data_IF_113254833837
#
_entry.id   IF_113254833837
#
_cell.length_a   1.000
_cell.length_b   1.000
_cell.length_c   1.000
_cell.angle_alpha   90.00
_cell.angle_beta   90.00
_cell.angle_gamma   90.00
#
_symmetry.space_group_name_H-M   'P 1'
#
loop_
_entity.id
_entity.type
_entity.pdbx_description
1 polymer ?
#
# COMPACT_ATOMS: atom_id res chain seq x y z
N UNK A 1 -10.82 28.87 0.46
CA UNK A 1 -10.63 27.53 -0.69
C UNK A 1 -9.56 27.53 -1.28
N UNK A 2 -9.89 28.24 -2.45
CA UNK A 2 -8.70 28.01 -3.54
C UNK A 2 -7.74 28.83 -3.64
N UNK A 3 -8.19 29.81 -2.89
CA UNK A 3 -6.73 30.74 -2.44
C UNK A 3 -5.94 30.58 -1.21
N UNK A 4 -6.81 29.87 -0.18
CA UNK A 4 -6.44 29.33 0.96
C UNK A 4 -5.27 28.62 0.56
N UNK A 5 -5.67 27.29 0.25
CA UNK A 5 -5.24 26.21 -0.64
C UNK A 5 -3.91 26.28 -1.22
N UNK A 6 -3.82 27.52 -2.12
CA UNK A 6 -2.95 28.04 -2.87
C UNK A 6 -1.56 28.24 -1.81
N UNK A 7 -2.07 29.27 -0.69
CA UNK A 7 -1.34 29.55 0.12
C UNK A 7 -0.77 28.47 0.46
N UNK A 8 -1.18 27.23 1.49
CA UNK A 8 -0.64 25.98 2.04
C UNK A 8 0.06 25.67 0.88
N UNK A 9 0.11 25.08 -0.08
CA UNK A 9 0.61 24.93 -0.86
C UNK A 9 2.19 25.63 -1.36
N UNK A 10 2.10 26.68 -1.49
CA UNK A 10 3.33 27.56 -1.30
C UNK A 10 4.13 27.43 0.21
N UNK A 11 3.21 27.62 0.98
CA UNK A 11 3.49 27.15 2.83
C UNK A 11 4.29 26.21 3.14
N UNK A 12 4.27 24.94 2.44
CA UNK A 12 4.85 23.56 2.02
C UNK A 12 5.68 23.00 1.38
N UNK A 13 5.69 24.22 0.30
CA UNK A 13 6.64 23.98 -0.74
C UNK A 13 8.14 24.70 -0.23
N UNK A 14 7.78 25.82 0.49
CA UNK A 14 9.03 26.07 1.09
C UNK A 14 9.41 25.34 1.90
N UNK A 15 8.99 24.46 2.28
CA UNK A 15 9.73 23.33 3.40
C UNK A 15 10.16 21.94 2.74
N UNK A 16 9.59 22.23 1.47
CA UNK A 16 10.38 21.15 0.45
C UNK A 16 9.60 19.74 0.47
N UNK A 17 7.79 19.85 0.80
CA UNK A 17 6.88 18.73 0.99
C UNK A 17 5.36 18.74 0.47
N UNK A 18 5.07 17.88 0.18
CA UNK A 18 3.94 18.33 -0.52
C UNK A 18 2.42 18.67 0.47
N UNK A 19 1.87 19.79 -0.10
CA UNK A 19 0.58 19.96 0.41
C UNK A 19 -0.06 18.77 1.49
N UNK A 20 -1.19 18.89 2.64
CA UNK A 20 -1.84 18.03 3.04
C UNK A 20 -2.91 17.94 2.27
N UNK A 21 -3.62 16.35 2.33
CA UNK A 21 -4.99 16.32 1.77
C UNK A 21 -5.83 17.04 2.21
N UNK A 22 -6.76 17.03 1.65
CA UNK A 22 -8.03 18.04 1.54
C UNK A 22 -9.03 17.36 2.77
N UNK A 23 -9.37 18.22 4.00
CA UNK A 23 -10.28 18.12 4.92
C UNK A 23 -12.02 18.54 4.50
N UNK A 24 -12.72 17.87 5.19
CA UNK A 24 -14.01 17.87 4.87
C UNK A 24 -14.69 18.69 4.70
N UNK A 25 -13.99 20.13 5.48
CA UNK A 25 -14.58 21.81 5.01
C UNK A 25 -14.17 21.79 3.61
N UNK A 26 -12.67 21.92 3.26
CA UNK A 26 -12.30 22.48 1.75
C UNK A 26 -12.74 20.95 0.50
N UNK A 27 -13.35 20.00 1.21
CA UNK A 27 -13.80 18.72 0.26
C UNK A 27 -15.29 19.39 -0.33
N UNK A 28 -15.57 20.00 1.21
CA UNK A 28 -17.01 20.34 0.86
C UNK A 28 -17.18 21.69 0.26
N UNK A 29 -16.46 22.75 0.17
CA UNK A 29 -16.08 23.83 -1.05
C UNK A 29 -15.70 23.36 -1.86
N UNK A 30 -14.63 22.39 -2.20
CA UNK A 30 -14.37 21.83 -3.58
C UNK A 30 -15.79 21.38 -4.68
N UNK A 31 -17.08 20.96 -3.25
CA UNK A 31 -18.30 20.27 -4.26
C UNK A 31 -19.04 21.75 -4.92
N UNK A 32 -18.83 22.56 -4.26
CA UNK A 32 -19.38 23.78 -4.68
C UNK A 32 -19.20 24.49 -5.74
N UNK A 33 -17.26 24.29 -5.85
CA UNK A 33 -16.78 24.84 -6.95
C UNK A 33 -16.78 23.56 -8.22
N UNK A 34 -17.00 22.53 -8.16
CA UNK A 34 -17.04 21.60 -8.46
C UNK A 34 -18.37 21.68 -9.41
N UNK A 35 -19.60 22.00 -9.31
CA UNK A 35 -20.72 22.32 -9.77
C UNK A 35 -20.44 23.71 -10.33
N UNK A 36 -20.31 24.31 -10.18
CA UNK A 36 -20.08 26.23 -10.76
C UNK A 36 -18.30 26.04 -11.19
N UNK A 37 -17.43 25.80 -11.81
CA UNK A 37 -15.79 25.79 -11.99
C UNK A 37 -16.27 27.22 -12.63
N UNK A 38 -14.96 28.45 -11.74
CA UNK A 38 -14.34 29.23 -12.25
C UNK A 38 -13.72 28.71 -13.85
N UNK A 39 -13.40 29.49 -14.66
CA UNK A 39 -13.10 29.52 -15.82
C UNK A 39 -10.97 29.56 -15.75
N UNK A 40 -10.94 27.99 -16.54
CA UNK A 40 -9.43 28.47 -16.37
C UNK A 40 -9.04 27.14 -15.13
N UNK A 41 -9.68 27.01 -14.19
CA UNK A 41 -9.96 26.23 -13.12
C UNK A 41 -9.99 24.60 -12.98
N UNK A 42 -10.42 24.10 -14.30
CA UNK A 42 -11.26 23.05 -14.41
C UNK A 42 -10.53 21.60 -13.92
N UNK A 43 -9.10 21.67 -14.73
CA UNK A 43 -7.52 20.54 -14.73
C UNK A 43 -7.48 20.89 -13.08
N UNK A 44 -7.52 21.32 -12.40
CA UNK A 44 -6.79 22.02 -11.25
C UNK A 44 -7.81 21.05 -9.88
N UNK A 45 -9.65 21.61 -10.11
CA UNK A 45 -10.61 20.99 -9.67
C UNK A 45 -10.22 19.89 -9.77
N UNK A 46 -10.42 19.07 -10.68
CA UNK A 46 -10.54 17.40 -11.05
C UNK A 46 -9.08 16.93 -10.33
N UNK A 47 -8.13 17.63 -9.93
CA UNK A 47 -6.62 17.19 -9.73
C UNK A 47 -7.17 17.26 -8.50
N UNK A 48 -7.88 17.74 -7.74
CA UNK A 48 -7.71 18.26 -6.35
C UNK A 48 -8.92 16.65 -5.51
N UNK A 49 -10.37 16.87 -6.35
CA UNK A 49 -10.98 15.79 -6.42
C UNK A 49 -10.52 14.37 -6.39
N UNK A 50 -9.61 13.63 -7.47
CA UNK A 50 -8.90 12.75 -8.07
C UNK A 50 -7.88 12.30 -7.28
N UNK A 51 -6.82 13.14 -6.36
CA UNK A 51 -5.69 12.83 -6.20
C UNK A 51 -5.07 13.50 -4.64
N UNK A 52 -6.26 14.47 -4.02
CA UNK A 52 -6.22 15.09 -2.61
C UNK A 52 -6.59 15.03 -1.76
N UNK A 53 -7.71 13.83 -1.94
CA UNK A 53 -8.65 13.23 -1.03
C UNK A 53 -8.36 12.24 -0.03
N UNK A 54 -8.31 11.66 0.62
CA UNK A 54 -8.08 10.54 1.53
C UNK A 54 -9.36 9.85 1.27
N UNK A 55 -9.17 8.12 1.04
CA UNK A 55 -9.61 7.43 0.71
C UNK A 55 -10.37 6.73 1.74
N UNK A 56 -11.55 5.81 2.17
CA UNK A 56 -11.72 4.91 3.09
C UNK A 56 -13.47 5.94 3.84
N UNK A 57 -12.97 5.58 5.40
CA UNK A 57 -13.76 6.21 5.91
C UNK A 57 -13.63 7.53 6.71
N UNK A 58 -12.77 8.21 5.93
CA UNK A 58 -12.19 9.59 6.61
C UNK A 58 -13.60 10.55 5.92
N UNK A 59 -13.52 11.58 6.85
CA UNK A 59 -14.24 12.57 6.64
C UNK A 59 -15.10 13.55 5.26
N UNK A 60 -13.37 13.80 4.71
CA UNK A 60 -13.57 14.37 3.52
C UNK A 60 -14.34 13.39 2.77
N UNK A 61 -13.73 12.03 2.52
CA UNK A 61 -14.34 10.82 1.96
C UNK A 61 -15.76 10.40 2.03
N UNK A 62 -15.90 10.68 3.03
CA UNK A 62 -17.42 11.09 3.43
C UNK A 62 -18.34 11.98 2.53
N UNK A 63 -18.01 13.30 2.68
CA UNK A 63 -18.11 14.35 1.36
C UNK A 63 -17.64 13.70 -0.02
N UNK A 64 -17.13 12.99 -0.40
CA UNK A 64 -16.60 12.91 -1.53
C UNK A 64 -17.39 12.21 -2.38
N UNK A 65 -17.67 10.66 -1.31
CA UNK A 65 -18.29 9.72 -1.87
C UNK A 65 -19.85 10.18 -1.70
N UNK A 66 -20.96 10.67 -0.73
CA UNK A 66 -21.93 11.24 -1.14
C UNK A 66 -22.21 12.57 -2.43
N UNK A 67 -20.75 13.37 -2.74
CA UNK A 67 -21.51 14.35 -4.07
C UNK A 67 -21.49 13.09 -5.24
N UNK A 68 -20.41 12.33 -5.10
CA UNK A 68 -20.10 11.95 -6.68
C UNK A 68 -21.17 10.70 -6.64
N UNK A 69 -22.00 10.24 -5.61
CA UNK A 69 -22.96 9.16 -5.96
C UNK A 69 -24.43 9.84 -6.22
N UNK A 70 -24.47 11.54 -5.70
CA UNK A 70 -25.91 12.11 -6.47
C UNK A 70 -25.45 12.56 -7.57
N UNK A 71 -24.34 12.88 -8.43
CA UNK A 71 -23.98 13.17 -9.63
C UNK A 71 -24.23 11.74 -10.51
N UNK A 72 -23.73 10.86 -10.20
CA UNK A 72 -24.30 9.52 -10.23
C UNK A 72 -25.97 9.39 -10.81
N UNK A 73 -26.35 9.42 -9.82
CA UNK A 73 -27.71 9.21 -9.39
C UNK A 73 -28.71 10.71 -10.20
N UNK A 74 -28.16 11.50 -10.82
CA UNK A 74 -28.74 12.67 -11.07
C UNK A 74 -29.05 13.56 -10.00
N UNK A 75 -29.30 13.36 -8.85
CA UNK A 75 -29.32 14.62 -7.92
C UNK A 75 -28.96 15.66 -8.33
N UNK A 76 -27.47 15.47 -8.69
CA UNK A 76 -27.26 17.12 -8.54
C UNK A 76 -26.08 16.61 -10.03
N UNK A 77 -25.87 18.14 -10.42
CA UNK A 77 -24.73 17.94 -11.68
C UNK A 77 -23.48 18.76 -11.40
N UNK A 78 -22.77 18.40 -12.12
CA UNK A 78 -21.38 19.15 -12.57
C UNK A 78 -21.16 19.03 -14.17
N UNK A 79 -21.21 20.41 -14.66
CA UNK A 79 -19.88 20.26 -15.81
C UNK A 79 -18.39 19.26 -15.91
N UNK A 80 -18.01 19.01 -14.66
CA UNK A 80 -16.58 18.44 -15.02
C UNK A 80 -17.30 16.96 -14.72
N UNK A 81 -17.92 16.57 -14.09
CA UNK A 81 -17.64 15.09 -13.68
C UNK A 81 -19.39 14.70 -13.81
N UNK A 82 -19.39 13.90 -15.19
CA UNK A 82 -20.54 13.10 -15.29
C UNK A 82 -20.64 12.07 -14.36
N UNK A 83 -21.98 11.22 -15.10
CA UNK A 83 -22.21 10.36 -14.09
C UNK A 83 -21.72 9.01 -14.39
N UNK A 84 -20.75 8.62 -15.31
CA UNK A 84 -20.00 7.45 -16.25
C UNK A 84 -18.99 8.12 -14.86
N UNK A 85 -18.34 9.31 -14.80
CA UNK A 85 -16.73 9.64 -14.59
C UNK A 85 -17.19 9.48 -12.59
N UNK A 86 -18.24 9.95 -12.33
CA UNK A 86 -18.41 9.92 -10.94
C UNK A 86 -18.65 8.25 -10.45
N UNK A 87 -19.23 7.17 -11.22
CA UNK A 87 -18.75 5.36 -10.51
C UNK A 87 -17.32 5.50 -10.63
N UNK A 88 -16.96 5.56 -12.07
CA UNK A 88 -15.32 5.40 -11.85
C UNK A 88 -14.16 6.10 -10.65
N UNK A 89 -14.47 7.48 -10.31
CA UNK A 89 -14.01 7.55 -9.21
C UNK A 89 -14.51 7.22 -8.16
N UNK A 90 -15.72 6.72 -7.83
CA UNK A 90 -16.26 5.93 -6.75
C UNK A 90 -15.35 5.18 -6.58
N UNK A 91 -14.78 4.27 -7.88
CA UNK A 91 -14.01 2.95 -7.97
C UNK A 91 -12.53 2.68 -7.67
N UNK A 92 -12.27 4.55 -7.03
CA UNK A 92 -10.58 4.66 -6.64
C UNK A 92 -10.90 5.11 -4.71
N UNK A 93 -11.62 5.30 -4.06
CA UNK A 93 -11.96 5.58 -2.68
C UNK A 93 -11.61 4.11 -1.86
N UNK A 94 -10.93 3.10 -2.29
CA UNK A 94 -10.65 1.67 -1.59
C UNK A 94 -11.59 1.02 -1.01
N UNK A 95 -12.52 1.71 -0.34
CA UNK A 95 -13.89 1.02 0.34
C UNK A 95 -13.80 1.70 1.26
N UNK A 96 -15.15 1.70 2.15
CA UNK A 96 -15.79 2.55 2.55
C UNK A 96 -17.35 3.01 2.16
N UNK A 97 -17.40 4.27 2.23
CA UNK A 97 -18.64 4.97 2.03
C UNK A 97 -19.03 5.23 0.62
N UNK A 98 -18.16 4.70 -0.17
CA UNK A 98 -17.68 4.41 -2.03
C UNK A 98 -19.09 2.90 -2.50
N UNK A 99 -18.93 2.48 -1.39
CA UNK A 99 -19.64 0.95 -1.96
C UNK A 99 -20.93 0.68 -2.39
N UNK A 100 -21.70 0.98 -1.16
CA UNK A 100 -23.39 1.00 -1.41
C UNK A 100 -24.16 1.85 -2.92
N UNK A 101 -22.94 2.95 -2.99
CA UNK A 101 -22.93 3.63 -4.43
C UNK A 101 -22.86 2.78 -5.47
N UNK A 102 -22.13 2.11 -5.65
CA UNK A 102 -21.46 1.33 -6.87
C UNK A 102 -21.77 0.14 -7.20
N UNK A 103 -22.73 -0.46 -5.82
CA UNK A 103 -23.88 -1.69 -5.72
C UNK A 103 -25.21 -1.11 -6.35
N UNK A 104 -25.68 -0.07 -5.57
CA UNK A 104 -26.84 0.46 -6.44
C UNK A 104 -26.70 0.71 -8.28
N UNK A 105 -25.40 1.25 -8.43
CA UNK A 105 -25.34 1.14 -10.07
C UNK A 105 -25.35 0.21 -10.99
N UNK A 106 -25.06 -1.19 -10.63
CA UNK A 106 -25.62 -2.21 -10.94
C UNK A 106 -26.51 -2.93 -11.68
N UNK A 107 -27.83 -2.17 -11.56
CA UNK A 107 -29.21 -1.41 -11.69
C UNK A 107 -29.36 -0.66 -12.87
N UNK A 108 -28.40 0.00 -13.08
CA UNK A 108 -28.76 1.44 -14.11
C UNK A 108 -27.92 0.57 -15.48
N UNK A 109 -28.73 0.40 -16.17
CA UNK A 109 -28.13 -0.24 -17.42
C UNK A 109 -26.69 0.73 -18.52
N UNK A 110 -26.34 1.79 -17.96
CA UNK A 110 -26.07 3.10 -18.34
C UNK A 110 -24.58 2.64 -17.76
N UNK A 111 -24.57 2.41 -15.99
CA UNK A 111 -23.70 2.44 -15.03
C UNK A 111 -22.85 1.35 -14.81
N UNK A 112 -23.93 0.57 -14.79
CA UNK A 112 -23.61 -1.03 -14.16
C UNK A 112 -21.96 -1.69 -15.29
N UNK A 113 -21.70 -1.57 -15.82
CA UNK A 113 -20.68 -1.64 -16.79
C UNK A 113 -18.91 -1.08 -16.17
N UNK A 114 -19.37 -0.22 -16.11
CA UNK A 114 -17.89 1.14 -14.98
C UNK A 114 -18.49 0.21 -13.38
N UNK A 115 -19.86 0.44 -13.16
CA UNK A 115 -19.52 -0.52 -11.67
C UNK A 115 -18.95 -1.39 -11.48
N UNK A 116 -19.11 -2.54 -12.33
CA UNK A 116 -18.94 -3.82 -12.20
C UNK A 116 -17.18 -3.65 -12.26
N UNK A 117 -16.96 -3.14 -12.77
CA UNK A 117 -15.02 -2.82 -13.41
C UNK A 117 -14.46 -2.19 -12.23
N UNK A 118 -15.37 -1.53 -10.76
CA UNK A 118 -14.84 -0.78 -9.88
C UNK A 118 -14.93 -1.81 -8.90
N UNK A 119 -16.34 -2.47 -8.73
CA UNK A 119 -16.29 -3.66 -7.52
C UNK A 119 -15.35 -4.90 -8.14
N UNK A 120 -14.94 -5.44 -9.00
CA UNK A 120 -14.08 -5.91 -9.62
C UNK A 120 -12.64 -6.32 -8.91
N UNK A 121 -12.36 -4.75 -8.33
CA UNK A 121 -11.12 -4.63 -8.03
C UNK A 121 -10.95 -3.64 -6.74
N UNK A 122 -12.35 -3.79 -5.94
CA UNK A 122 -12.76 -3.61 -4.87
C UNK A 122 -12.55 -4.79 -4.06
N UNK A 123 -11.27 -4.59 -2.62
CA UNK A 123 -10.88 -5.62 -2.29
C UNK A 123 -11.91 -5.03 -0.71
N UNK A 124 -12.20 -4.31 -0.59
CA UNK A 124 -12.76 -3.89 1.10
C UNK A 124 -14.30 -4.06 1.32
N UNK A 125 -14.61 -5.00 0.49
CA UNK A 125 -16.21 -5.57 0.25
C UNK A 125 -16.85 -6.25 1.72
N UNK A 126 -15.97 -6.66 2.98
CA UNK A 126 -17.04 -7.59 3.62
C UNK A 126 -18.19 -7.84 3.90
N UNK A 127 -18.82 -7.65 5.08
CA UNK A 127 -20.02 -7.88 4.47
C UNK A 127 -20.82 -7.63 3.21
N UNK A 128 -20.54 -6.88 2.52
CA UNK A 128 -21.20 -6.18 1.24
C UNK A 128 -21.21 -7.19 0.11
N UNK A 129 -20.29 -8.35 0.37
CA UNK A 129 -20.06 -9.45 -0.66
C UNK A 129 -21.70 -9.79 -0.65
N UNK A 130 -22.33 -10.14 -0.20
CA UNK A 130 -23.38 -10.78 0.29
C UNK A 130 -24.60 -9.79 -0.51
N UNK A 131 -24.69 -8.52 -1.13
CA UNK A 131 -25.80 -7.77 -1.65
C UNK A 131 -25.19 -8.00 -2.95
N UNK A 132 -23.77 -8.38 -3.13
CA UNK A 132 -23.61 -8.71 -4.60
C UNK A 132 -23.54 -9.37 -5.24
N UNK A 133 -23.71 -10.68 -4.45
CA UNK A 133 -24.03 -12.10 -4.18
C UNK A 133 -25.50 -12.60 -4.77
N UNK A 134 -26.66 -11.49 -3.94
CA UNK A 134 -28.29 -11.12 -3.69
C UNK A 134 -28.34 -11.00 -5.18
N UNK A 135 -27.65 -9.91 -5.73
CA UNK A 135 -28.48 -9.50 -6.88
C UNK A 135 -28.09 -10.29 -8.39
N UNK A 136 -26.27 -10.82 -8.15
CA UNK A 136 -26.00 -11.96 -9.08
C UNK A 136 -26.87 -12.95 -8.70
N UNK A 137 -27.41 -13.45 -8.00
CA UNK A 137 -28.61 -14.98 -7.65
C UNK A 137 -29.80 -14.15 -8.07
N UNK A 138 -30.50 -12.82 -8.32
CA UNK A 138 -31.69 -12.21 -8.36
C UNK A 138 -32.04 -12.57 -10.10
N UNK A 139 -30.10 -12.65 -10.68
CA UNK A 139 -30.34 -12.57 -12.29
C UNK A 139 -29.73 -11.00 -12.60
N UNK A 140 -29.19 -10.36 -11.97
CA UNK A 140 -27.99 -9.47 -12.65
C UNK A 140 -26.81 -10.13 -13.07
N UNK A 141 -26.72 -9.80 -14.31
CA UNK A 141 -25.67 -10.27 -15.42
C UNK A 141 -24.28 -9.57 -15.01
N UNK A 142 -24.44 -8.10 -14.23
CA UNK A 142 -23.07 -7.19 -14.46
C UNK A 142 -22.84 -7.54 -12.19
N UNK A 143 -23.97 -8.41 -11.69
CA UNK A 143 -23.13 -8.68 -10.21
C UNK A 143 -22.71 -9.94 -10.68
N UNK A 144 -22.91 -10.69 -11.67
CA UNK A 144 -22.57 -12.10 -12.00
C UNK A 144 -21.17 -12.23 -12.26
N UNK A 145 -21.02 -11.18 -13.48
CA UNK A 145 -19.74 -10.80 -13.92
C UNK A 145 -18.23 -10.17 -12.86
N UNK A 146 -19.04 -9.37 -11.75
CA UNK A 146 -18.51 -9.04 -10.72
C UNK A 146 -17.79 -10.25 -9.79
N UNK A 147 -18.94 -11.38 -9.05
CA UNK A 147 -18.05 -12.48 -8.51
C UNK A 147 -17.91 -13.62 -9.38
N UNK A 148 -17.98 -13.70 -10.99
CA UNK A 148 -16.83 -14.20 -11.33
C UNK A 148 -15.38 -13.43 -11.30
N UNK A 149 -15.23 -12.33 -11.79
CA UNK A 149 -14.23 -11.84 -11.55
C UNK A 149 -13.50 -11.83 -9.97
N UNK A 150 -14.04 -11.94 -9.32
CA UNK A 150 -13.64 -11.69 -7.76
C UNK A 150 -13.02 -12.84 -7.88
N UNK A 151 -13.86 -14.02 -8.13
CA UNK A 151 -13.18 -15.73 -8.24
C UNK A 151 -12.33 -16.22 -9.20
N UNK A 152 -12.26 -15.41 -10.07
CA UNK A 152 -10.84 -15.60 -10.61
C UNK A 152 -9.92 -15.28 -10.82
N UNK A 153 -9.74 -14.28 -9.40
CA UNK A 153 -8.44 -13.06 -8.87
C UNK A 153 -7.90 -12.11 -9.64
N UNK A 154 -9.11 -11.47 -10.86
CA UNK A 154 -8.59 -10.83 -11.67
C UNK A 154 -8.01 -9.36 -10.77
N UNK A 155 -8.35 -8.78 -9.62
CA UNK A 155 -8.08 -8.01 -8.79
C UNK A 155 -6.19 -8.11 -8.97
N UNK A 156 -5.82 -9.57 -8.40
CA UNK A 156 -4.62 -9.84 -8.33
C UNK A 156 -3.88 -10.16 -9.57
N UNK A 157 -4.65 -10.55 -10.68
CA UNK A 157 -3.99 -11.15 -12.00
C UNK A 157 -3.88 -10.00 -12.61
N UNK A 158 -4.39 -8.69 -12.10
CA UNK A 158 -4.12 -7.65 -13.42
C UNK A 158 -3.16 -6.66 -12.54
N UNK A 159 -3.01 -6.95 -11.24
CA UNK A 159 -1.25 -6.19 -10.92
C UNK A 159 0.01 -7.20 -12.16
N UNK A 160 0.98 -6.09 -11.73
CA UNK A 160 2.25 -6.28 -12.14
C UNK A 160 2.77 -7.32 -11.26
N UNK A 161 3.32 -8.71 -11.64
CA UNK A 161 3.98 -9.50 -10.73
C UNK A 161 5.32 -8.90 -10.60
N UNK A 162 5.68 -9.69 -9.61
CA UNK A 162 7.26 -9.13 -9.07
C UNK A 162 8.26 -9.31 -9.93
N UNK A 163 9.14 -8.47 -10.62
CA UNK A 163 10.24 -8.75 -11.40
C UNK A 163 11.30 -9.78 -11.14
N UNK A 164 11.70 -10.61 -12.35
CA UNK A 164 12.42 -11.15 -12.30
C UNK A 164 13.93 -10.96 -11.52
N UNK A 165 14.44 -9.88 -12.23
CA UNK A 165 15.39 -8.83 -11.83
C UNK A 165 14.71 -7.45 -11.39
N UNK A 166 15.34 -6.77 -9.88
CA UNK A 166 15.04 -5.71 -9.42
C UNK A 166 16.89 -4.97 -9.02
N UNK A 167 16.78 -3.72 -10.15
CA UNK A 167 17.93 -2.66 -9.97
C UNK A 167 17.51 -2.24 -9.29
N UNK A 168 18.78 -1.81 -8.22
CA UNK A 168 18.44 -0.62 -7.54
C UNK A 168 19.96 0.45 -7.04
N UNK A 169 20.11 1.38 -6.27
CA UNK A 169 20.63 2.13 -6.10
C UNK A 169 20.70 1.74 -4.38
N UNK A 170 22.00 1.25 -3.81
CA UNK A 170 21.80 0.99 -2.38
C UNK A 170 22.42 2.52 -1.60
N UNK A 171 21.54 2.27 -0.18
CA UNK A 171 21.24 3.50 0.62
C UNK A 171 22.18 2.76 1.81
N UNK A 172 23.11 2.84 1.98
CA UNK A 172 23.65 1.78 3.27
C UNK A 172 23.60 2.61 4.45
N UNK A 173 23.55 2.40 5.58
CA UNK A 173 23.18 2.91 7.03
C UNK A 173 24.06 1.05 7.73
N UNK A 174 25.43 2.09 8.09
CA UNK A 174 26.59 1.19 8.90
C UNK A 174 25.69 0.80 10.29
N UNK A 175 26.20 -0.52 11.10
CA UNK A 175 25.34 -0.46 11.95
C UNK A 175 24.36 -0.62 12.15
N UNK A 176 23.62 -0.84 13.25
CA UNK A 176 22.08 -0.73 13.47
C UNK A 176 21.58 0.49 13.55
N UNK A 177 20.30 0.04 12.64
CA UNK A 177 18.94 1.10 12.69
C UNK A 177 18.27 0.79 13.46
N UNK A 178 18.16 1.37 14.47
CA UNK A 178 16.93 1.56 15.67
C UNK A 178 15.68 2.36 15.15
N UNK A 179 14.29 1.71 14.96
CA UNK A 179 13.19 2.62 14.80
C UNK A 179 13.19 4.33 15.43
N UNK A 180 13.63 4.53 15.81
CA UNK A 180 13.48 6.08 16.63
C UNK A 180 15.17 6.92 15.84
N UNK A 181 15.72 6.17 15.15
CA UNK A 181 16.55 6.86 14.03
C UNK A 181 15.77 7.27 12.76
N UNK A 182 15.21 6.04 12.41
CA UNK A 182 13.40 6.32 11.44
C UNK A 182 12.60 7.75 11.66
N UNK A 183 12.44 7.32 12.84
CA UNK A 183 11.14 8.48 13.14
C UNK A 183 10.96 8.42 15.19
N UNK A 184 12.33 10.21 14.89
CA UNK A 184 12.56 10.36 16.43
C UNK A 184 10.84 10.65 17.35
N UNK A 185 11.58 9.99 18.51
CA UNK A 185 10.79 10.22 19.95
C UNK A 185 10.33 11.74 19.69
N UNK A 186 10.97 12.66 19.75
CA UNK A 186 10.48 14.29 20.00
C UNK A 186 9.68 14.83 18.84
N UNK A 187 9.50 13.69 17.39
CA UNK A 187 8.86 14.27 16.39
C UNK A 187 7.45 13.59 16.26
N UNK A 188 7.40 13.13 17.12
CA UNK A 188 6.17 11.74 17.60
C UNK A 188 5.03 12.38 16.88
N UNK A 189 4.97 14.01 17.34
CA UNK A 189 3.33 14.98 16.93
C UNK A 189 3.04 14.78 15.52
N UNK A 190 4.41 14.73 14.92
CA UNK A 190 4.06 14.83 13.09
C UNK A 190 3.29 13.60 12.86
N UNK A 191 3.64 12.16 13.30
CA UNK A 191 3.66 11.28 12.51
C UNK A 191 2.82 10.66 11.48
N UNK A 192 0.97 11.56 11.91
CA UNK A 192 -0.36 11.42 10.92
C UNK A 192 0.64 12.28 9.60
N UNK A 193 1.21 13.04 9.57
CA UNK A 193 1.69 13.53 8.44
C UNK A 193 3.06 13.06 7.76
N UNK A 194 2.72 12.15 7.15
CA UNK A 194 3.73 11.08 6.41
C UNK A 194 5.02 12.26 5.69
N UNK A 195 4.52 13.23 4.71
CA UNK A 195 5.65 13.89 3.86
C UNK A 195 6.30 14.79 5.19
N UNK A 196 5.78 15.27 6.25
CA UNK A 196 6.41 16.10 7.31
C UNK A 196 7.07 15.40 8.55
N UNK A 197 6.92 14.65 8.59
CA UNK A 197 7.44 13.54 9.43
C UNK A 197 8.66 13.12 9.32
N UNK A 198 8.82 12.46 7.55
CA UNK A 198 9.95 11.85 6.82
C UNK A 198 11.34 12.61 6.92
N UNK A 199 10.56 13.89 6.74
CA UNK A 199 12.15 14.76 7.15
C UNK A 199 12.82 14.88 8.28
N UNK A 200 12.38 14.21 8.95
CA UNK A 200 13.14 13.65 10.54
C UNK A 200 13.94 12.28 10.44
N UNK A 201 13.48 11.63 9.36
CA UNK A 201 14.06 10.34 9.08
C UNK A 201 15.90 10.87 8.93
N UNK A 202 16.39 9.99 10.09
CA UNK A 202 18.01 10.03 10.12
C UNK A 202 18.38 11.59 10.70
N UNK A 203 17.91 12.65 11.09
CA UNK A 203 17.81 13.88 11.15
C UNK A 203 19.47 13.93 12.27
N UNK A 204 19.63 12.96 13.29
CA UNK A 204 21.05 13.01 13.67
C UNK A 204 22.02 12.26 12.65
N UNK A 205 23.25 13.06 12.65
CA UNK A 205 24.22 12.08 11.90
C UNK A 205 24.52 11.22 12.98
N UNK A 206 25.36 10.10 11.61
CA UNK A 206 25.79 9.18 11.96
C UNK A 206 27.32 8.55 11.09
N UNK A 207 27.81 7.89 11.10
CA UNK A 207 28.50 7.55 10.01
C UNK A 207 28.25 6.90 8.37
N UNK A 208 28.65 7.71 7.61
CA UNK A 208 28.00 7.43 6.11
C UNK A 208 26.87 8.41 6.00
N UNK A 209 26.26 9.16 6.57
CA UNK A 209 25.02 9.46 6.77
C UNK A 209 25.39 11.02 7.24
N UNK A 210 24.69 12.21 5.95
CA UNK A 210 24.79 13.52 6.53
C UNK A 210 23.65 14.29 6.44
N UNK A 211 22.89 14.66 7.48
CA UNK A 211 21.73 15.22 7.37
C UNK A 211 21.58 16.76 7.13
N UNK A 212 20.81 17.22 6.58
CA UNK A 212 20.74 18.63 5.47
C UNK A 212 20.74 19.67 6.81
N UNK A 213 20.16 19.21 7.75
CA UNK A 213 20.20 19.97 9.33
C UNK A 213 20.50 19.12 10.33
N UNK A 214 21.30 19.27 10.87
CA UNK A 214 21.74 18.34 12.10
C UNK A 214 20.60 18.66 13.19
N UNK A 215 20.19 17.92 13.67
CA UNK A 215 18.90 17.49 14.69
C UNK A 215 17.80 17.73 14.52
N UNK A 216 17.24 18.31 12.84
CA UNK A 216 16.18 18.92 12.84
C UNK A 216 15.56 18.02 11.35
N UNK A 217 16.50 18.10 9.91
CA UNK A 217 16.23 17.50 8.56
C UNK A 217 17.36 16.35 8.54
N UNK A 218 16.76 15.07 8.29
CA UNK A 218 17.44 14.45 7.92
C UNK A 218 18.29 14.27 6.61
N UNK A 219 18.80 13.28 5.61
CA UNK A 219 20.27 13.57 4.19
C UNK A 219 19.01 13.77 3.45
N UNK A 220 17.95 14.40 3.04
CA UNK A 220 17.73 14.59 1.71
C UNK A 220 18.46 14.31 0.40
N UNK A 221 19.01 16.18 0.46
CA UNK A 221 19.78 15.91 -0.80
C UNK A 221 20.76 14.86 -0.77
N UNK A 222 21.48 13.59 0.28
CA UNK A 222 22.31 12.75 -0.23
C UNK A 222 21.38 11.46 -0.82
N UNK A 223 19.91 11.57 -0.17
CA UNK A 223 18.62 10.38 -1.01
C UNK A 223 18.74 11.14 -2.39
N UNK A 224 18.43 12.55 -2.57
CA UNK A 224 18.20 12.69 -4.37
C UNK A 224 19.29 12.88 -4.99
N UNK A 225 20.10 12.83 -4.25
CA UNK A 225 21.38 12.64 -5.27
C UNK A 225 21.91 11.30 -5.71
N UNK A 226 21.34 9.85 -4.67
CA UNK A 226 21.52 8.91 -5.12
C UNK A 226 20.34 8.36 -6.20
N UNK A 227 19.20 8.98 -6.09
CA UNK A 227 17.65 8.53 -7.27
C UNK A 227 18.14 9.31 -8.06
N UNK A 228 19.34 10.28 -8.63
CA UNK A 228 19.49 11.05 -9.76
C UNK A 228 20.23 9.83 -10.50
N UNK A 229 20.94 8.89 -10.08
CA UNK A 229 21.39 7.16 -10.50
C UNK A 229 20.68 6.68 -12.01
N UNK A 230 18.99 6.85 -11.82
CA UNK A 230 17.91 6.52 -12.61
C UNK A 230 17.37 5.02 -12.20
N UNK A 231 18.03 4.63 -10.80
CA UNK A 231 17.30 3.39 -10.30
C UNK A 231 16.36 3.85 -8.74
N UNK A 232 15.33 2.86 -8.42
CA UNK A 232 15.16 3.25 -7.39
C UNK A 232 16.12 2.81 -5.91
N UNK A 233 16.17 3.22 -4.70
CA UNK A 233 16.63 2.99 -3.88
C UNK A 233 16.00 1.65 -2.84
N UNK A 234 17.47 1.13 -2.55
CA UNK A 234 16.94 0.01 -1.48
C UNK A 234 17.80 0.72 -0.15
N UNK A 235 17.06 0.59 1.14
CA UNK A 235 17.41 0.83 2.73
C UNK A 235 18.30 -0.62 2.83
N UNK A 236 19.35 -0.53 3.41
CA UNK A 236 20.32 -1.65 3.30
C UNK A 236 20.90 -1.37 4.69
N UNK A 237 20.89 -2.41 6.02
CA UNK A 237 21.71 -2.24 7.23
C UNK A 237 22.26 -3.20 7.36
N UNK A 238 22.91 -3.05 8.53
CA UNK A 238 23.76 -4.63 8.78
C UNK A 238 22.37 -5.21 9.98
N UNK A 239 22.05 -3.86 10.79
CA UNK A 239 20.97 -4.59 11.42
C UNK A 239 19.45 -3.88 11.43
N UNK A 240 18.55 -3.95 11.05
CA UNK A 240 17.31 -3.34 11.09
C UNK A 240 16.01 -3.10 11.62
N UNK A 241 15.15 -2.05 12.05
CA UNK A 241 14.35 -1.96 12.13
C UNK A 241 14.16 -2.54 13.61
N UNK A 242 15.05 -2.25 14.62
CA UNK A 242 15.07 -2.81 16.13
C UNK A 242 14.54 -1.58 17.29
N UNK A 243 14.07 -2.15 18.13
CA UNK A 243 13.38 -0.69 18.78
C UNK A 243 11.72 -1.08 19.15
N UNK A 244 11.22 0.05 19.09
CA UNK A 244 10.11 0.13 19.29
C UNK A 244 8.59 0.57 18.08
N UNK A 245 7.95 -0.37 18.15
CA UNK A 245 6.50 -0.89 17.28
C UNK A 245 6.08 0.81 16.77
N UNK A 246 6.57 1.47 15.98
CA UNK A 246 6.60 2.25 15.05
C UNK A 246 6.21 2.48 13.67
N UNK A 247 5.36 2.34 13.17
CA UNK A 247 4.78 2.50 11.44
C UNK A 247 5.17 3.56 11.26
N UNK A 248 5.48 4.46 11.85
CA UNK A 248 6.27 6.04 11.09
C UNK A 248 7.38 5.79 10.70
N UNK A 249 8.12 4.83 11.33
CA UNK A 249 9.62 4.74 10.60
C UNK A 249 9.51 3.81 9.63
N UNK A 250 8.60 2.78 9.23
CA UNK A 250 8.63 2.26 7.84
C UNK A 250 8.31 3.86 6.78
N UNK A 251 6.83 4.24 7.17
CA UNK A 251 6.13 5.80 6.08
C UNK A 251 7.60 6.44 5.80
N UNK A 252 8.25 6.67 6.88
CA UNK A 252 9.17 8.10 6.77
C UNK A 252 10.52 6.80 5.40
N UNK A 253 11.05 6.28 5.86
CA UNK A 253 11.63 4.84 4.58
C UNK A 253 10.73 5.06 2.98
N UNK A 254 9.71 4.68 3.32
CA UNK A 254 8.92 4.43 1.95
C UNK A 254 8.64 5.92 1.23
N UNK A 255 8.50 6.71 2.40
CA UNK A 255 8.49 8.18 1.16
C UNK A 255 9.47 8.90 0.08
N UNK A 256 10.90 8.44 1.10
CA UNK A 256 11.91 7.92 -0.28
C UNK A 256 11.99 7.17 -1.00
N UNK A 257 11.90 6.07 -0.80
CA UNK A 257 12.36 5.24 -1.84
C UNK A 257 10.78 4.12 -1.82
N UNK A 258 9.48 4.51 -1.92
CA UNK A 258 8.80 3.38 -2.23
C UNK A 258 7.90 4.04 -3.55
N UNK A 259 7.02 3.70 -3.91
CA UNK A 259 6.33 4.02 -5.12
C UNK A 259 4.59 5.26 -4.51
N UNK A 260 4.29 5.76 -5.17
CA UNK A 260 3.10 6.59 -5.16
C UNK A 260 1.56 5.37 -5.11
N UNK A 261 0.85 5.39 -4.24
CA UNK A 261 -0.47 4.28 -4.18
C UNK A 261 -1.00 5.25 -5.28
N UNK A 262 -1.71 5.10 -6.66
CA UNK A 262 -2.70 6.07 -7.06
C UNK A 262 -3.90 5.89 -6.12
N UNK A 263 -4.39 7.50 -6.24
CA UNK A 263 -5.49 8.27 -5.91
C UNK A 263 -5.50 7.90 -4.50
N UNK A 264 -4.24 8.11 -3.72
CA UNK A 264 -3.79 7.73 -2.17
C UNK A 264 -3.17 9.13 -1.86
N UNK A 265 -3.25 10.35 -1.71
CA UNK A 265 -2.16 11.47 -1.55
C UNK A 265 -1.65 10.72 0.18
N UNK A 266 -0.50 11.81 0.18
CA UNK A 266 0.72 11.58 0.78
C UNK A 266 1.03 10.22 1.49
N UNK A 267 0.86 8.71 0.77
CA UNK A 267 1.42 7.85 1.05
C UNK A 267 2.02 6.86 -0.13
N UNK A 268 2.80 5.76 0.56
CA UNK A 268 4.06 5.61 -0.33
C UNK A 268 3.51 4.18 -0.32
N UNK A 269 3.75 2.71 -0.66
CA UNK A 269 4.19 1.61 -0.80
C UNK A 269 5.16 1.14 -1.33
N UNK A 270 5.07 -0.60 -1.42
CA UNK A 270 6.32 -0.82 -2.34
C UNK A 270 8.01 -0.49 -1.46
N UNK A 271 8.95 -0.87 -2.55
CA UNK A 271 10.04 -0.55 -1.81
C UNK A 271 10.80 -1.74 -1.14
N UNK A 272 11.85 -1.72 -1.19
CA UNK A 272 12.84 -3.04 -0.92
C UNK A 272 14.35 -2.52 -0.08
N UNK A 273 14.35 -3.53 1.04
CA UNK A 273 14.90 -3.55 2.04
C UNK A 273 15.68 -4.42 2.57
N UNK A 274 16.96 -4.37 3.00
CA UNK A 274 18.23 -5.20 3.06
C UNK A 274 18.82 -5.29 3.81
N UNK A 275 18.44 -6.41 4.98
CA UNK A 275 19.10 -6.36 5.93
C UNK A 275 20.05 -7.67 6.31
N UNK A 276 21.45 -7.39 6.84
CA UNK A 276 22.07 -8.16 7.82
C UNK A 276 20.87 -9.41 9.00
N UNK A 277 20.30 -8.42 9.67
CA UNK A 277 19.23 -8.86 10.11
C UNK A 277 18.11 -7.71 10.30
N UNK A 278 17.11 -8.30 9.90
CA UNK A 278 15.40 -7.08 10.61
C UNK A 278 15.04 -7.90 11.54
N UNK A 279 14.60 -6.77 12.11
CA UNK A 279 14.32 -7.12 13.39
C UNK A 279 12.07 -7.36 13.37
N UNK A 280 11.52 -8.61 13.64
CA UNK A 280 10.43 -9.28 13.40
C UNK A 280 9.30 -8.10 13.15
N UNK A 281 9.44 -7.16 14.00
CA UNK A 281 8.23 -6.29 13.87
C UNK A 281 8.13 -5.15 12.89
N UNK A 282 9.60 -5.00 12.62
CA UNK A 282 9.91 -3.88 11.14
C UNK A 282 9.49 -4.83 10.15
N UNK A 283 10.21 -6.08 9.86
CA UNK A 283 9.94 -7.09 8.91
C UNK A 283 8.45 -7.10 8.53
N UNK A 284 7.78 -7.42 9.96
CA UNK A 284 6.34 -7.36 8.94
C UNK A 284 5.37 -6.18 9.15
N UNK A 285 6.07 -5.12 9.37
CA UNK A 285 5.56 -3.56 8.52
C UNK A 285 5.97 -3.11 7.28
N UNK A 286 6.91 -3.41 7.18
CA UNK A 286 7.64 -3.80 5.90
C UNK A 286 6.53 -4.40 4.61
N UNK A 287 6.76 -5.77 4.49
CA UNK A 287 5.97 -6.43 4.19
C UNK A 287 4.44 -6.06 4.22
N UNK A 288 3.69 -5.93 5.18
CA UNK A 288 2.43 -4.76 5.16
C UNK A 288 2.31 -3.73 4.38
N UNK A 289 3.02 -3.11 4.08
CA UNK A 289 3.16 -1.97 3.20
C UNK A 289 3.44 -2.26 2.13
N UNK A 290 3.72 -3.09 1.40
CA UNK A 290 3.79 -4.38 0.36
C UNK A 290 5.56 -3.72 -0.29
N UNK A 291 6.32 -3.48 0.62
CA UNK A 291 7.75 -3.66 0.88
C UNK A 291 8.21 -5.32 0.71
N UNK A 292 9.74 -5.20 -0.40
CA UNK A 292 9.83 -6.68 -0.18
C UNK A 292 11.01 -6.37 0.85
N UNK A 293 11.01 -6.76 2.16
CA UNK A 293 12.01 -7.19 3.21
C UNK A 293 13.06 -8.44 3.04
N UNK A 294 13.96 -8.53 2.61
CA UNK A 294 15.30 -9.74 3.12
C UNK A 294 16.32 -9.40 3.77
N UNK A 295 16.14 -10.91 4.86
CA UNK A 295 17.65 -10.75 5.27
C UNK A 295 18.69 -11.10 4.25
N UNK A 296 19.79 -10.83 4.35
CA UNK A 296 20.96 -11.11 3.63
C UNK A 296 22.29 -10.60 3.94
N UNK A 297 23.17 -11.56 3.50
CA UNK A 297 24.68 -10.46 3.87
C UNK A 297 25.03 -8.78 2.86
N UNK A 298 24.89 -8.13 4.12
CA UNK A 298 25.11 -6.65 2.87
C UNK A 298 26.81 -6.34 3.79
N UNK A 299 27.56 -7.43 3.66
CA UNK A 299 28.64 -6.60 3.80
C UNK A 299 29.47 -5.96 3.00
N UNK A 300 29.20 -6.79 1.08
CA UNK A 300 29.67 -6.48 0.44
C UNK A 300 29.09 -5.20 -0.38
N UNK A 301 27.84 -4.56 0.30
CA UNK A 301 26.90 -3.46 -0.30
C UNK A 301 27.33 -2.41 0.03
N UNK A 302 27.95 -1.42 -0.58
CA UNK A 302 28.19 -0.01 -0.13
C UNK A 302 27.31 1.16 -0.22
N UNK A 303 27.52 2.23 0.20
CA UNK A 303 26.71 3.56 -0.06
C UNK A 303 27.05 3.45 -0.88
N UNK A 304 25.68 3.69 -2.65
CA UNK A 304 25.77 4.15 -3.86
C UNK A 304 26.33 3.16 -4.82
N UNK A 305 26.36 1.61 -4.66
CA UNK A 305 26.73 0.75 -5.44
C UNK A 305 25.01 0.55 -5.85
N UNK A 306 25.25 0.31 -7.57
CA UNK A 306 24.41 -0.46 -8.43
C UNK A 306 24.52 -1.88 -8.14
N UNK A 307 22.59 -2.43 -8.02
CA UNK A 307 23.06 -3.98 -7.47
C UNK A 307 21.45 -4.35 -8.42
N UNK A 308 21.47 -5.86 -9.09
CA UNK A 308 20.64 -6.65 -9.23
C UNK A 308 20.37 -7.48 -8.15
N UNK A 309 19.01 -7.31 -7.63
CA UNK A 309 18.49 -8.49 -6.85
C UNK A 309 17.61 -9.20 -7.37
N UNK A 310 18.22 -10.57 -7.69
CA UNK A 310 17.23 -11.33 -8.25
C UNK A 310 15.94 -12.65 -7.06
N UNK A 311 15.04 -11.96 -7.33
CA UNK A 311 13.88 -12.11 -5.97
C UNK A 311 13.78 -13.82 -5.80
N UNK A 312 13.26 -14.37 -7.23
CA UNK A 312 12.88 -16.13 -7.51
C UNK A 312 14.27 -16.75 -7.62
N UNK A 313 15.85 -16.28 -7.75
CA UNK A 313 17.11 -16.67 -7.64
C UNK A 313 17.72 -16.52 -6.29
N UNK A 314 17.30 -16.12 -5.46
CA UNK A 314 17.66 -15.37 -4.14
C UNK A 314 19.05 -15.23 -4.32
N UNK A 315 19.36 -14.10 -5.13
CA UNK A 315 21.25 -13.66 -5.07
C UNK A 315 20.94 -12.45 -5.83
N UNK A 316 22.17 -11.50 -5.08
CA UNK A 316 22.42 -10.35 -4.92
C UNK A 316 23.96 -10.48 -6.31
N UNK A 317 23.62 -9.35 -7.44
CA UNK A 317 24.43 -8.92 -8.04
C UNK A 317 25.10 -7.86 -8.43
N UNK A 318 26.64 -7.43 -8.35
CA UNK A 318 26.67 -6.43 -8.87
C UNK A 318 26.39 -6.04 -10.75
N UNK A 319 25.37 -4.85 -10.51
CA UNK A 319 24.68 -4.20 -11.94
C UNK A 319 25.74 -4.41 -12.93
N UNK A 320 27.04 -3.49 -12.81
CA UNK A 320 27.76 -3.51 -13.90
C UNK A 320 29.26 -4.94 -14.07
N UNK A 321 29.10 -5.53 -13.00
CA UNK A 321 30.05 -6.88 -13.58
C UNK A 321 29.48 -8.26 -13.23
N UNK A 322 28.15 -8.02 -13.39
CA UNK A 322 27.53 -9.32 -12.87
C UNK A 322 27.89 -10.37 -11.64
N UNK A 323 28.78 -9.68 -10.89
CA UNK A 323 30.04 -10.52 -9.64
C UNK A 323 28.32 -10.75 -8.73
N UNK A 324 28.59 -11.99 -8.26
CA UNK A 324 27.98 -12.12 -7.33
C UNK A 324 28.33 -11.89 -6.12
N UNK A 325 27.57 -11.44 -5.35
CA UNK A 325 27.86 -10.35 -3.60
C UNK A 325 27.09 -11.09 -2.70
N UNK A 326 25.65 -11.53 -3.14
CA UNK A 326 25.50 -12.10 -2.13
C UNK A 326 24.20 -13.69 -2.40
N UNK A 327 24.21 -14.06 -1.61
CA UNK A 327 22.60 -15.24 -2.12
C UNK A 327 21.51 -15.11 -0.42
N UNK A 328 20.69 -15.29 -0.95
CA UNK A 328 19.58 -15.28 0.40
C UNK A 328 18.41 -16.56 0.07
N UNK A 329 17.63 -16.28 0.95
CA UNK A 329 16.19 -17.05 0.79
C UNK A 329 15.14 -16.27 1.50
N UNK A 330 13.90 -16.31 0.82
CA UNK A 330 13.06 -15.86 1.10
C UNK A 330 12.82 -16.19 2.39
N UNK A 331 11.93 -15.10 3.64
CA UNK A 331 11.42 -16.21 4.50
C UNK A 331 10.29 -16.70 4.15
N UNK A 332 9.27 -16.64 2.92
CA UNK A 332 8.35 -17.52 2.63
C UNK A 332 7.97 -16.55 1.45
N UNK A 333 7.92 -18.46 0.41
CA UNK A 333 7.09 -17.95 -1.25
C UNK A 333 6.46 -17.00 -1.47
N UNK A 334 5.21 -17.15 0.13
CA UNK A 334 3.75 -16.10 -0.17
C UNK A 334 4.39 -14.46 -0.23
N UNK A 335 5.62 -13.58 0.22
CA UNK A 335 6.11 -12.36 -0.05
C UNK A 335 6.02 -12.24 -1.64
N UNK A 336 5.87 -12.96 -2.76
CA UNK A 336 6.16 -12.75 -3.96
C UNK A 336 4.75 -12.33 -4.15
N UNK A 337 3.57 -13.10 -3.73
CA UNK A 337 1.78 -12.49 -3.29
C UNK A 337 1.92 -11.14 -2.59
N UNK A 338 2.51 -11.28 -1.69
CA UNK A 338 2.02 -9.79 -0.78
C UNK A 338 2.65 -8.69 -1.76
N UNK A 339 3.91 -8.90 -2.45
CA UNK A 339 3.80 -7.54 -3.04
C UNK A 339 3.49 -7.41 -4.27
N UNK A 340 2.85 -8.68 -4.94
CA UNK A 340 2.06 -7.75 -5.95
C UNK A 340 0.65 -7.76 -5.66
N UNK A 341 0.30 -7.76 -4.60
CA UNK A 341 -0.64 -7.27 -3.82
C UNK A 341 -1.07 -6.01 -3.58
N UNK A 342 0.41 -5.43 -3.15
CA UNK A 342 0.45 -4.06 -2.64
C UNK A 342 0.85 -3.74 -1.21
N UNK A 343 0.98 -5.21 -0.92
CA UNK A 343 1.18 -5.85 0.53
C UNK A 343 0.70 -6.82 1.04
N UNK A 344 1.13 -7.34 2.16
CA UNK A 344 -0.05 -8.92 3.13
C UNK A 344 -1.25 -8.67 3.66
N UNK A 345 -1.79 -7.13 3.68
CA UNK A 345 -2.95 -6.70 4.22
C UNK A 345 -3.96 -7.17 3.15
N UNK A 346 -3.71 -6.38 2.06
CA UNK A 346 -4.07 -6.17 0.59
C UNK A 346 -4.71 -8.04 0.09
N UNK A 347 -3.12 -8.71 0.47
CA UNK A 347 -3.48 -9.93 0.04
C UNK A 347 -3.90 -10.91 0.56
N UNK A 348 -4.48 -10.96 1.95
CA UNK A 348 -5.23 -11.38 2.90
C UNK A 348 -6.31 -11.31 2.61
N UNK A 349 -6.68 -10.20 2.60
CA UNK A 349 -8.12 -9.76 2.30
C UNK A 349 -8.98 -10.09 0.74
N UNK A 350 -8.35 -9.59 -0.46
CA UNK A 350 -8.49 -10.07 -1.79
C UNK A 350 -8.62 -11.74 -1.33
N UNK A 351 -7.39 -12.40 -1.33
CA UNK A 351 -7.92 -13.85 -1.14
C UNK A 351 -8.69 -14.37 -0.78
N UNK A 352 -8.99 -13.86 0.84
CA UNK A 352 -10.75 -14.52 1.15
C UNK A 352 -11.80 -13.95 0.76
N UNK A 353 -11.37 -12.88 -0.15
CA UNK A 353 -12.60 -12.14 -0.60
C UNK A 353 -13.02 -13.08 -2.02
N UNK A 354 -11.64 -13.72 -2.96
CA UNK A 354 -11.76 -14.90 -3.89
C UNK A 354 -12.20 -15.73 -3.54
N UNK A 355 -11.56 -16.31 -2.21
CA UNK A 355 -12.48 -17.68 -1.58
C UNK A 355 -13.83 -17.52 -1.19
N UNK A 356 -14.48 -16.89 -0.86
CA UNK A 356 -15.67 -16.88 -0.92
C UNK A 356 -16.33 -16.53 -2.18
N UNK A 357 -16.01 -15.94 -3.44
CA UNK A 357 -16.68 -15.89 -4.43
C UNK A 357 -16.91 -17.31 -5.24
N UNK A 358 -15.49 -17.91 -4.75
CA UNK A 358 -15.71 -19.49 -5.35
C UNK A 358 -16.13 -20.34 -4.73
N UNK A 359 -16.78 -20.25 -3.29
CA UNK A 359 -16.98 -21.29 -2.67
C UNK A 359 -18.94 -20.69 -3.15
N UNK A 360 -19.29 -19.96 -2.86
CA UNK A 360 -21.08 -19.44 -3.76
C UNK A 360 -21.12 -19.75 -4.70
N UNK A 361 -19.98 -19.66 -6.15
CA UNK A 361 -20.36 -20.11 -7.32
C UNK A 361 -19.75 -21.85 -7.41
N UNK A 362 -19.56 -22.69 -6.00
CA UNK A 362 -19.80 -24.19 -6.06
C UNK A 362 -18.24 -24.29 -7.47
N UNK A 363 -17.19 -23.52 -6.96
CA UNK A 363 -15.94 -23.48 -7.75
C UNK A 363 -15.10 -24.13 -6.51
N UNK A 364 -14.33 -24.91 -6.99
CA UNK A 364 -12.85 -25.32 -6.31
C UNK A 364 -11.78 -24.26 -5.93
N UNK A 365 -10.90 -25.01 -4.81
CA UNK A 365 -9.94 -24.09 -4.38
C UNK A 365 -9.16 -23.52 -5.57
N UNK A 366 -8.68 -22.57 -5.52
CA UNK A 366 -7.86 -21.50 -6.10
C UNK A 366 -6.68 -21.94 -6.38
N UNK A 367 -5.79 -22.05 -7.72
CA UNK A 367 -4.48 -22.28 -7.75
C UNK A 367 -3.62 -21.27 -8.22
N UNK A 368 -4.49 -20.02 -8.07
CA UNK A 368 -3.49 -18.45 -8.61
C UNK A 368 -2.60 -18.13 -7.25
N UNK A 369 -2.60 -18.62 -5.93
CA UNK A 369 -1.91 -17.97 -4.80
C UNK A 369 -1.05 -18.65 -4.67
N UNK A 370 -0.40 -18.29 -4.31
CA UNK A 370 1.08 -19.53 -3.53
C UNK A 370 0.60 -19.89 -2.35
N UNK A 371 0.83 -20.91 -1.71
CA UNK A 371 0.23 -21.39 -0.63
C UNK A 371 2.00 -21.34 0.41
N UNK A 372 0.96 -21.45 1.58
CA UNK A 372 2.40 -21.26 2.57
C UNK A 372 3.35 -22.96 2.71
N UNK A 373 3.95 -22.96 2.83
CA UNK A 373 5.05 -24.53 2.37
C UNK A 373 4.55 -25.33 3.94
N UNK A 374 3.98 -26.17 3.78
CA UNK A 374 3.63 -27.80 4.40
C UNK A 374 4.38 -27.79 5.16
N UNK A 375 3.96 -27.83 6.53
CA UNK A 375 4.51 -28.11 8.04
C UNK A 375 5.15 -29.85 8.16
N UNK A 376 6.28 -30.58 8.14
CA UNK A 376 6.37 -31.90 8.38
C UNK A 376 5.25 -32.08 9.38
N UNK A 377 5.12 -33.27 9.14
CA UNK A 377 4.19 -34.10 10.00
C UNK A 377 5.05 -34.71 11.27
N UNK A 378 4.60 -34.33 12.52
CA UNK A 378 5.43 -34.37 13.72
C UNK A 378 4.38 -35.09 15.14
N UNK A 379 4.67 -36.46 15.30
CA UNK A 379 4.01 -36.96 16.77
C UNK A 379 4.85 -36.23 17.54
N UNK A 380 5.52 -35.25 17.87
CA UNK A 380 5.72 -34.86 19.32
C UNK A 380 4.80 -33.75 19.59
N UNK A 381 4.93 -33.56 20.52
CA UNK A 381 3.98 -32.86 22.03
C UNK A 381 3.81 -31.27 20.99
N UNK A 382 3.56 -29.96 21.40
CA UNK A 382 3.30 -28.44 21.05
C UNK A 382 3.42 -27.92 22.70
N UNK A 383 4.11 -26.83 22.32
CA UNK A 383 4.64 -26.28 23.53
C UNK A 383 3.23 -25.33 23.69
N UNK A 384 3.07 -24.65 25.36
CA UNK A 384 2.51 -23.81 25.50
C UNK A 384 1.71 -22.72 24.24
N UNK A 385 2.60 -21.70 23.67
CA UNK A 385 2.51 -21.00 23.01
C UNK A 385 1.87 -22.05 21.45
N UNK A 386 2.31 -22.85 21.18
CA UNK A 386 1.99 -23.30 20.01
C UNK A 386 0.10 -23.91 19.78
N UNK A 387 0.16 -24.20 21.31
CA UNK A 387 -1.40 -24.58 21.75
C UNK A 387 -2.13 -23.27 21.89
N UNK A 388 -1.48 -22.06 22.35
CA UNK A 388 -2.61 -20.87 22.81
C UNK A 388 -3.15 -20.75 21.25
N UNK A 389 -1.77 -20.43 19.92
CA UNK A 389 -1.73 -20.29 18.75
C UNK A 389 -3.26 -21.45 17.96
N UNK A 390 -2.79 -22.09 17.92
CA UNK A 390 -3.72 -23.35 17.46
C UNK A 390 -5.29 -23.59 17.88
N UNK A 391 -5.62 -23.14 19.32
CA UNK A 391 -6.08 -22.77 20.06
C UNK A 391 -7.52 -21.33 19.17
N UNK A 392 -7.19 -20.53 18.94
CA UNK A 392 -7.05 -19.52 18.40
C UNK A 392 -7.50 -19.67 16.85
N UNK A 393 -7.14 -20.79 16.58
CA UNK A 393 -7.03 -21.06 14.70
C UNK A 393 -8.48 -22.05 15.04
N UNK A 394 -8.81 -22.84 15.82
CA UNK A 394 -9.85 -23.91 16.12
C UNK A 394 -8.88 -25.21 16.20
N UNK A 395 -7.68 -25.54 16.11
CA UNK A 395 -6.88 -27.06 16.09
C UNK A 395 -6.27 -27.16 17.09
N UNK A 396 -5.42 -28.08 17.48
CA UNK A 396 -4.84 -28.61 18.71
C UNK A 396 -3.34 -27.90 18.80
N UNK A 397 -2.84 -27.81 18.09
CA UNK A 397 -1.50 -26.85 18.25
C UNK A 397 -1.10 -26.20 16.62
N UNK A 398 -0.24 -25.03 16.23
CA UNK A 398 0.73 -24.54 15.37
C UNK A 398 2.03 -25.12 15.45
N UNK A 399 2.67 -25.78 13.66
CA UNK A 399 3.85 -25.95 14.52
C UNK A 399 4.71 -24.50 13.41
N UNK A 400 5.97 -24.27 13.72
CA UNK A 400 7.01 -23.04 13.80
C UNK A 400 6.81 -23.96 11.57
N UNK A 401 6.82 -22.26 11.34
CA UNK A 401 6.70 -22.28 9.91
C UNK A 401 5.37 -22.57 9.34
N UNK A 402 4.29 -23.00 9.88
CA UNK A 402 2.71 -23.22 9.27
C UNK A 402 2.84 -21.30 9.28
N UNK A 403 1.64 -21.27 8.41
CA UNK A 403 0.74 -20.09 8.35
C UNK A 403 -0.71 -20.35 9.16
N UNK A 404 -0.93 -19.32 9.80
CA UNK A 404 -1.94 -19.71 10.57
C UNK A 404 -2.84 -18.04 10.26
N UNK A 405 -4.12 -17.84 10.82
CA UNK A 405 -4.79 -17.03 11.39
C UNK A 405 -5.81 -16.92 12.35
N UNK A 406 -4.90 -17.10 13.82
CA UNK A 406 -5.72 -17.07 15.30
C UNK A 406 -6.89 -15.81 15.07
N UNK A 407 -8.00 -16.13 15.49
CA UNK A 407 -9.12 -15.27 16.29
C UNK A 407 -8.70 -14.05 17.11
#
# INVERSE_FOLDING_TARGET
MLEEYRKHVAERAAQGIVPKPLDATQMAALVELLKTPPVGEEEFLLDLLINRVPPGVDEAAYVKAGFLAAVAKGDTTSPLVSPEKAIELLGTMQGGYNIHPLIDALDDAKLAPIAAKALSHTLLMFDNFYDVEEKAKAGNEYAKQVMQSWADAEWFLSRPPLAEKITVTVFKVTGETNTDDLSPAPDAWSRPDIPLHAQAMLKNAREGIEPDQPGVVGPIKQIEALQKKGYPLAYVGDVVGTGSSRKSATNSVLWFMGDDIPNVPNKRGGGLCLGGKIAPIFFNTMEDAGALPIEVDVSNLNMGDVIDVYPYKGEVRNHETDELLATFELKTDVLIDEVRAGGRIPLIIGRGLTTKAREALGLPHSDVFRQAKDVAESSRGFSLAQKMVGRACGVKGIRPGAYCEPK
#
